data_IF_259276029332
#
_entry.id   IF_259276029332
#
_cell.length_a   1.000
_cell.length_b   1.000
_cell.length_c   1.000
_cell.angle_alpha   90.00
_cell.angle_beta   90.00
_cell.angle_gamma   90.00
#
_symmetry.space_group_name_H-M   'P 1'
#
loop_
_entity.id
_entity.type
_entity.pdbx_description
1 polymer ?
#
# COMPACT_ATOMS: atom_id res chain seq x y z
N UNK A 1 -7.05 -3.76 -7.38
CA UNK A 1 -7.24 -3.12 -8.32
C UNK A 1 -6.09 -3.61 -9.41
N UNK A 2 -4.98 -2.88 -9.23
CA UNK A 2 -3.57 -2.94 -10.20
C UNK A 2 -2.85 -4.10 -10.61
N UNK A 3 -3.27 -5.20 -9.37
CA UNK A 3 -2.65 -6.70 -9.58
C UNK A 3 -3.81 -6.94 -10.71
N UNK A 4 -5.11 -6.92 -10.73
CA UNK A 4 -6.03 -7.04 -11.46
C UNK A 4 -6.55 -7.15 -12.58
N UNK A 5 -6.17 -5.19 -12.34
CA UNK A 5 -6.70 -4.23 -14.04
C UNK A 5 -5.32 -4.18 -14.52
N UNK A 6 -4.31 -3.68 -13.87
CA UNK A 6 -2.97 -3.22 -14.47
C UNK A 6 -2.40 -3.45 -15.78
N UNK A 7 -2.17 -4.99 -15.93
CA UNK A 7 -2.12 -5.27 -17.90
C UNK A 7 -2.66 -4.47 -18.62
N UNK A 8 -4.13 -4.93 -18.84
CA UNK A 8 -5.51 -4.37 -19.48
C UNK A 8 -5.11 -2.62 -19.44
N UNK A 9 -5.52 -1.90 -18.52
CA UNK A 9 -4.62 -0.55 -18.20
C UNK A 9 -3.80 -0.39 -18.75
N UNK A 10 -2.49 -1.01 -18.82
CA UNK A 10 -0.98 -0.46 -19.76
C UNK A 10 -1.35 -0.59 -20.98
N UNK A 11 -2.00 -1.93 -21.25
CA UNK A 11 -2.08 -1.67 -22.65
C UNK A 11 -3.11 -1.04 -23.35
N UNK A 12 -3.89 -0.84 -23.02
CA UNK A 12 -5.04 1.01 -23.23
C UNK A 12 -4.33 2.22 -23.15
N UNK A 13 -3.23 2.72 -22.12
CA UNK A 13 -3.03 3.42 -22.18
C UNK A 13 -1.59 3.67 -22.52
N UNK A 14 -0.68 2.77 -23.02
CA UNK A 14 0.47 2.85 -23.53
C UNK A 14 0.64 1.48 -24.27
N UNK A 15 0.28 1.68 -25.32
CA UNK A 15 -0.16 0.16 -26.72
C UNK A 15 1.43 0.20 -27.26
N UNK A 16 2.55 0.74 -27.05
CA UNK A 16 3.29 1.01 -27.46
C UNK A 16 4.85 0.65 -26.08
N UNK A 17 4.39 0.35 -25.41
CA UNK A 17 5.03 -0.19 -23.74
C UNK A 17 4.83 -1.87 -23.76
N UNK A 18 5.75 -1.65 -22.93
CA UNK A 18 5.50 -3.24 -22.42
C UNK A 18 4.18 -3.32 -21.22
N UNK A 19 3.21 -3.93 -21.36
CA UNK A 19 2.47 -3.58 -20.33
C UNK A 19 2.79 -4.36 -19.12
N UNK A 20 3.42 -6.11 -19.50
CA UNK A 20 3.87 -6.62 -17.91
C UNK A 20 4.69 -5.89 -17.45
N UNK A 21 5.77 -5.53 -17.64
CA UNK A 21 6.88 -4.31 -17.21
C UNK A 21 6.00 -3.50 -16.40
N UNK A 22 4.95 -2.63 -17.12
CA UNK A 22 4.69 -1.49 -15.78
C UNK A 22 3.80 -2.12 -15.04
N UNK A 23 2.96 -2.97 -15.18
CA UNK A 23 2.48 -3.62 -14.12
C UNK A 23 3.10 -3.86 -13.16
N UNK A 24 4.31 -4.92 -13.13
CA UNK A 24 5.05 -5.31 -12.45
C UNK A 24 5.71 -3.86 -11.56
N UNK A 25 6.38 -3.11 -12.27
CA UNK A 25 6.66 -1.71 -11.54
C UNK A 25 6.31 -1.20 -10.72
N UNK A 26 4.94 -0.67 -11.20
CA UNK A 26 3.92 -0.26 -10.48
C UNK A 26 3.42 -1.27 -9.16
N UNK A 27 3.63 -2.64 -9.01
CA UNK A 27 3.13 -3.68 -8.17
C UNK A 27 4.07 -3.29 -6.95
N UNK A 28 5.30 -3.20 -7.44
CA UNK A 28 6.46 -2.97 -6.81
C UNK A 28 6.32 -1.88 -5.67
N UNK A 29 6.20 -0.98 -6.93
CA UNK A 29 6.16 0.46 -5.97
C UNK A 29 4.57 0.95 -5.06
N UNK A 30 3.87 0.19 -5.07
CA UNK A 30 2.38 -0.02 -4.46
C UNK A 30 3.11 -0.98 -3.21
N UNK A 31 3.52 -1.55 -3.34
CA UNK A 31 4.01 -2.37 -2.49
C UNK A 31 4.62 -1.47 -1.00
N UNK A 32 5.26 -0.43 -1.39
CA UNK A 32 5.81 0.10 0.15
C UNK A 32 4.93 1.23 0.17
N UNK A 33 3.80 1.63 -0.94
CA UNK A 33 2.43 2.62 -0.24
C UNK A 33 1.80 1.82 1.11
N UNK A 34 1.69 0.22 0.79
CA UNK A 34 0.84 -0.74 1.59
C UNK A 34 1.22 0.09 3.01
N UNK A 35 2.37 -0.49 3.21
CA UNK A 35 3.36 -0.41 4.52
C UNK A 35 3.25 0.84 5.22
N UNK A 36 3.50 1.98 4.16
CA UNK A 36 3.60 3.29 4.64
C UNK A 36 2.15 3.92 4.96
N UNK A 37 1.08 3.10 4.38
CA UNK A 37 -0.27 3.86 4.54
C UNK A 37 -0.55 3.15 6.25
N UNK A 38 -0.42 1.96 6.35
CA UNK A 38 -0.69 1.69 8.05
C UNK A 38 0.12 2.09 8.92
N UNK A 39 1.59 3.20 9.15
CA UNK A 39 2.63 3.44 9.38
C UNK A 39 1.89 5.50 9.72
N UNK A 40 1.22 5.52 8.87
CA UNK A 40 0.66 6.90 8.97
C UNK A 40 0.59 7.96 9.78
N UNK A 41 -0.39 6.84 10.86
CA UNK A 41 -0.86 7.35 12.03
C UNK A 41 0.51 7.91 12.96
N UNK A 42 1.65 6.64 12.99
CA UNK A 42 2.82 7.21 13.85
C UNK A 42 3.61 8.18 13.35
N UNK A 43 3.38 8.29 12.23
CA UNK A 43 4.23 10.07 12.31
C UNK A 43 3.17 10.99 12.70
N UNK A 44 2.02 11.56 13.35
CA UNK A 44 1.62 12.05 13.53
C UNK A 44 1.70 12.40 15.12
N UNK A 45 1.91 11.22 15.75
CA UNK A 45 2.99 10.88 17.32
C UNK A 45 3.78 11.50 17.02
N UNK A 46 5.17 11.32 16.45
CA UNK A 46 6.45 11.78 16.62
C UNK A 46 5.96 13.77 16.41
N UNK A 47 5.19 13.92 15.46
CA UNK A 47 4.74 15.35 15.74
C UNK A 47 4.32 15.67 16.73
N UNK A 48 3.35 15.12 17.77
CA UNK A 48 3.03 15.53 19.19
C UNK A 48 3.68 15.41 20.26
N UNK A 49 4.33 14.40 19.91
CA UNK A 49 5.42 14.12 21.15
C UNK A 49 6.60 14.78 20.88
N UNK A 50 6.91 15.50 19.97
CA UNK A 50 8.06 16.83 19.85
C UNK A 50 9.54 16.04 18.89
N UNK A 51 9.21 15.00 18.59
CA UNK A 51 10.29 13.58 18.53
C UNK A 51 10.79 13.28 17.17
N UNK A 52 10.39 14.58 16.30
CA UNK A 52 10.32 14.74 15.21
C UNK A 52 12.13 14.68 14.38
N UNK A 53 12.87 15.34 15.11
CA UNK A 53 14.51 15.48 14.75
C UNK A 53 15.08 13.70 13.99
N UNK A 54 14.54 12.81 15.38
CA UNK A 54 15.41 11.71 14.88
C UNK A 54 14.99 10.69 13.67
N UNK A 55 13.35 11.30 13.38
CA UNK A 55 13.00 10.95 12.66
C UNK A 55 13.06 11.55 10.81
N UNK A 56 13.65 12.92 10.90
CA UNK A 56 14.00 13.53 9.67
C UNK A 56 14.91 13.26 9.62
N UNK A 57 16.56 12.84 10.38
CA UNK A 57 17.97 12.25 10.60
C UNK A 57 17.45 11.06 9.81
N UNK A 58 16.78 10.24 10.20
CA UNK A 58 16.82 8.83 9.34
C UNK A 58 16.19 8.79 8.11
N UNK A 59 15.03 8.99 7.72
CA UNK A 59 14.72 9.84 6.41
C UNK A 59 15.82 10.36 5.51
N UNK A 60 16.68 11.29 5.76
CA UNK A 60 17.44 11.38 5.11
C UNK A 60 18.81 11.09 4.72
N UNK A 61 18.75 10.15 5.92
CA UNK A 61 20.12 8.95 5.90
C UNK A 61 19.55 7.87 4.84
N UNK A 62 18.61 7.53 4.77
CA UNK A 62 17.86 6.70 3.87
C UNK A 62 17.80 6.79 2.24
N UNK A 63 17.43 8.43 2.22
CA UNK A 63 17.72 8.54 1.11
C UNK A 63 18.71 9.09 -0.03
N UNK A 64 19.69 9.51 0.90
CA UNK A 64 21.37 9.42 0.62
C UNK A 64 21.21 7.86 0.24
N UNK A 65 21.30 7.08 1.06
CA UNK A 65 21.54 5.56 1.45
C UNK A 65 21.09 4.62 -0.23
N UNK A 66 19.92 5.16 -0.02
CA UNK A 66 19.18 4.79 -1.24
C UNK A 66 19.63 5.02 -3.30
N UNK A 67 20.10 6.28 -3.18
CA UNK A 67 20.29 6.88 -4.28
C UNK A 67 21.67 6.25 -4.26
N UNK A 68 22.90 6.26 -3.11
CA UNK A 68 24.05 5.52 -3.88
C UNK A 68 23.55 4.04 -4.27
N UNK A 69 23.26 3.52 -3.35
CA UNK A 69 22.66 2.06 -4.15
C UNK A 69 22.54 1.73 -5.30
N UNK A 70 21.33 2.48 -5.73
CA UNK A 70 20.69 3.16 -7.29
C UNK A 70 22.18 2.78 -7.88
N UNK A 71 22.51 3.80 -7.73
CA UNK A 71 23.40 4.52 -8.51
C UNK A 71 24.60 2.99 -8.87
N UNK A 72 24.84 2.48 -7.85
CA UNK A 72 26.26 1.28 -7.72
C UNK A 72 25.48 0.37 -8.50
N UNK A 73 24.44 0.03 -8.42
CA UNK A 73 23.52 -1.03 -9.13
C UNK A 73 23.21 -1.01 -10.78
N UNK A 74 22.95 0.26 -10.78
CA UNK A 74 22.91 0.77 -12.28
C UNK A 74 24.31 0.92 -12.96
N UNK A 75 25.50 0.78 -12.38
CA UNK A 75 26.17 1.17 -13.02
C UNK A 75 27.13 -0.23 -12.68
N UNK A 76 26.44 -1.46 -12.24
CA UNK A 76 27.35 -2.88 -12.28
C UNK A 76 26.31 -3.72 -12.30
N UNK A 77 24.63 -3.46 -12.95
CA UNK A 77 24.06 -4.04 -13.36
C UNK A 77 22.71 -4.17 -14.45
N UNK A 78 22.54 -4.74 -15.21
CA UNK A 78 21.54 -4.00 -16.57
C UNK A 78 20.39 -4.52 -15.89
N UNK A 79 19.96 -4.13 -14.76
CA UNK A 79 18.35 -4.61 -13.66
C UNK A 79 17.67 -2.84 -14.49
N UNK A 80 18.53 -1.67 -14.64
CA UNK A 80 17.91 -0.71 -14.93
C UNK A 80 16.59 -0.02 -14.16
N UNK A 81 15.66 0.30 -14.91
CA UNK A 81 14.12 0.54 -14.12
C UNK A 81 14.08 -0.34 -12.86
N UNK A 82 14.69 -1.51 -13.19
CA UNK A 82 13.72 -2.34 -11.70
C UNK A 82 14.86 -2.05 -10.61
N UNK A 83 16.10 -1.73 -10.93
CA UNK A 83 16.88 -1.27 -9.36
C UNK A 83 16.79 0.28 -8.98
N UNK A 84 16.05 0.88 -9.53
CA UNK A 84 15.74 1.69 -8.82
C UNK A 84 14.37 1.76 -7.83
N UNK A 85 13.40 0.91 -8.69
CA UNK A 85 12.47 1.08 -8.08
C UNK A 85 12.27 0.09 -6.88
N UNK A 86 12.59 -1.13 -6.80
CA UNK A 86 13.00 -2.81 -6.43
C UNK A 86 13.79 -2.14 -4.89
N UNK A 87 14.83 -0.71 -5.00
CA UNK A 87 16.04 -0.23 -4.07
C UNK A 87 14.68 0.41 -3.56
N UNK A 88 14.25 1.55 -3.83
CA UNK A 88 13.53 2.41 -3.03
C UNK A 88 12.30 1.65 -2.50
N UNK A 89 12.18 0.63 -3.11
CA UNK A 89 10.87 -0.18 -2.23
C UNK A 89 11.12 -1.09 -1.32
N UNK A 90 12.34 -1.68 -1.23
CA UNK A 90 12.96 -2.70 -0.41
C UNK A 90 13.39 -1.91 1.02
N UNK A 91 14.35 -0.83 0.62
CA UNK A 91 14.94 0.38 2.29
C UNK A 91 13.70 0.76 2.18
N UNK A 92 12.63 1.43 1.41
CA UNK A 92 11.68 1.99 1.98
C UNK A 92 10.72 1.17 3.32
N UNK A 93 10.33 -0.25 3.05
CA UNK A 93 9.73 -1.36 3.88
C UNK A 93 10.90 -1.22 4.99
N UNK A 94 11.89 -1.62 5.19
CA UNK A 94 13.07 -2.11 6.23
C UNK A 94 12.80 -0.59 6.99
N UNK A 95 13.22 0.68 6.18
CA UNK A 95 12.90 1.54 7.56
C UNK A 95 11.87 1.35 8.41
N UNK A 96 10.19 1.11 7.28
CA UNK A 96 9.07 1.52 8.06
C UNK A 96 9.47 0.01 9.44
N UNK A 97 9.97 -0.68 9.16
CA UNK A 97 9.81 -2.54 10.31
C UNK A 97 10.72 -2.36 11.15
N UNK A 98 12.08 -1.45 10.73
CA UNK A 98 13.12 -1.46 11.45
C UNK A 98 13.30 0.20 12.47
N UNK A 99 12.60 0.99 11.74
CA UNK A 99 13.10 2.10 12.62
C UNK A 99 11.47 3.10 12.89
N UNK A 100 10.71 3.18 12.06
CA UNK A 100 9.28 3.51 12.48
C UNK A 100 8.55 3.14 13.20
N UNK A 101 7.87 1.85 13.03
CA UNK A 101 7.43 0.88 14.38
C UNK A 101 7.83 0.89 15.25
N UNK A 102 9.26 0.53 15.31
CA UNK A 102 9.43 0.42 16.92
C UNK A 102 9.96 1.62 17.46
N UNK A 103 10.12 2.65 17.28
CA UNK A 103 10.53 4.37 17.60
C UNK A 103 9.40 4.83 18.02
N UNK A 104 7.92 4.37 16.91
CA UNK A 104 6.68 5.03 17.38
C UNK A 104 5.79 4.13 18.88
N UNK A 105 6.20 3.20 19.25
CA UNK A 105 6.30 2.50 20.04
C UNK A 105 6.64 2.64 21.42
N UNK A 106 8.19 3.02 21.24
CA UNK A 106 8.88 3.83 22.09
C UNK A 106 8.65 5.22 22.63
N UNK A 107 8.49 5.94 21.59
CA UNK A 107 7.89 7.40 21.99
C UNK A 107 6.68 7.52 22.84
N UNK A 108 5.87 6.22 22.52
CA UNK A 108 4.35 6.11 23.68
C UNK A 108 4.80 5.58 24.81
N UNK A 109 5.84 4.88 24.68
CA UNK A 109 6.35 4.34 26.07
C UNK A 109 5.26 2.94 26.42
N UNK A 110 5.39 2.45 25.20
CA UNK A 110 5.28 1.00 24.73
C UNK A 110 6.48 0.33 24.90
N UNK A 111 5.92 -1.19 24.28
CA UNK A 111 6.83 -2.33 23.88
C UNK A 111 7.02 -2.37 22.35
N UNK A 112 8.43 -2.37 21.85
CA UNK A 112 8.93 -1.86 20.48
C UNK A 112 7.95 -2.76 19.69
N UNK A 113 7.54 -4.12 19.89
CA UNK A 113 6.77 -4.76 18.76
C UNK A 113 5.16 -4.85 19.03
N UNK A 114 4.95 -3.81 19.73
CA UNK A 114 3.08 -3.42 20.29
C UNK A 114 2.50 -3.16 18.93
N UNK A 115 3.27 -2.41 17.65
CA UNK A 115 2.29 -1.98 16.53
C UNK A 115 2.69 -2.94 15.29
N UNK A 116 3.80 -3.78 15.37
CA UNK A 116 3.60 -5.05 14.14
C UNK A 116 2.30 -5.52 13.89
N UNK A 117 2.07 -5.31 14.87
CA UNK A 117 0.12 -6.63 14.07
C UNK A 117 -0.58 -5.88 13.98
N UNK A 118 -0.81 -4.49 14.35
CA UNK A 118 -1.24 -3.21 13.45
C UNK A 118 -0.76 -2.96 11.77
N UNK A 119 0.28 -3.15 12.10
CA UNK A 119 1.30 -2.89 10.63
C UNK A 119 0.93 -4.01 9.32
N UNK A 120 0.81 -5.41 9.92
CA UNK A 120 1.09 -6.63 9.20
C UNK A 120 -0.34 -6.98 9.09
N UNK A 121 -1.68 -6.42 9.82
CA UNK A 121 -2.85 -6.92 9.44
C UNK A 121 -3.53 -6.42 8.19
N UNK A 122 -3.23 -5.01 7.99
CA UNK A 122 -3.84 -4.67 6.51
C UNK A 122 -3.18 -5.01 5.50
N UNK A 123 -1.60 -5.39 5.34
CA UNK A 123 -0.80 -5.76 4.83
C UNK A 123 -1.11 -7.25 4.03
N UNK A 124 -1.26 -8.11 5.24
CA UNK A 124 -1.90 -9.79 5.02
C UNK A 124 -3.47 -9.41 4.14
N UNK A 125 -4.08 -8.48 4.78
CA UNK A 125 -5.33 -8.27 4.59
C UNK A 125 -5.05 -7.88 2.53
N UNK A 126 -4.89 -7.29 2.40
CA UNK A 126 -5.06 -6.71 1.13
C UNK A 126 -3.91 -8.19 0.15
N UNK A 127 -2.87 -8.87 0.50
CA UNK A 127 -2.61 -9.87 -0.07
C UNK A 127 -3.86 -10.71 -0.33
N UNK A 128 -4.57 -11.36 0.64
CA UNK A 128 -5.66 -11.98 0.76
C UNK A 128 -6.85 -11.36 -0.11
N UNK A 129 -7.29 -10.57 -0.38
CA UNK A 129 -8.16 -9.40 -0.87
C UNK A 129 -7.76 -9.77 -2.78
N UNK A 130 -6.41 -9.28 -2.91
CA UNK A 130 -6.13 -9.51 -4.15
C UNK A 130 -5.88 -10.31 -4.47
N UNK A 131 -6.24 -11.46 -3.82
CA UNK A 131 -5.98 -12.58 -4.68
C UNK A 131 -7.14 -13.41 -4.64
N UNK A 132 -8.20 -13.06 -3.75
CA UNK A 132 -9.35 -13.15 -4.06
C UNK A 132 -10.00 -12.74 -5.21
N UNK A 133 -9.82 -11.79 -5.74
CA UNK A 133 -10.29 -10.82 -6.76
C UNK A 133 -9.38 -11.26 -7.71
N UNK A 134 -8.57 -11.47 -8.11
CA UNK A 134 -7.43 -12.34 -8.96
C UNK A 134 -8.29 -14.10 -9.31
N UNK A 135 -8.92 -14.55 -8.41
CA UNK A 135 -9.46 -16.21 -8.68
C UNK A 135 -11.06 -15.49 -9.19
N UNK A 136 -11.61 -14.66 -8.85
CA UNK A 136 -12.58 -14.55 -9.04
C UNK A 136 -12.84 -13.82 -10.56
N UNK A 137 -11.98 -12.70 -10.89
CA UNK A 137 -12.06 -12.10 -12.06
C UNK A 137 -11.18 -12.66 -13.30
N UNK A 138 -10.43 -14.25 -13.08
CA UNK A 138 -9.71 -14.61 -13.76
C UNK A 138 -10.56 -14.69 -15.40
N UNK A 139 -11.55 -14.94 -15.64
CA UNK A 139 -12.27 -15.44 -16.85
C UNK A 139 -13.21 -14.19 -17.16
N UNK A 140 -13.02 -12.97 -16.74
CA UNK A 140 -13.18 -11.73 -17.03
C UNK A 140 -13.05 -11.37 -18.45
N UNK A 141 -13.91 -11.12 -19.38
CA UNK A 141 -13.25 -10.47 -19.94
C UNK A 141 -12.43 -9.56 -20.53
N UNK A 142 -11.77 -8.84 -21.31
CA UNK A 142 -10.68 -8.28 -21.11
C UNK A 142 -10.93 -7.55 -22.56
N UNK A 143 -10.88 -6.04 -22.43
CA UNK A 143 -10.88 -5.38 -23.70
C UNK A 143 -11.76 -4.07 -23.96
N UNK A 144 -11.29 -2.78 -24.29
CA UNK A 144 -11.94 -1.29 -24.14
C UNK A 144 -11.74 -0.74 -22.61
N UNK A 145 -12.06 0.46 -22.76
CA UNK A 145 -12.21 0.91 -21.30
C UNK A 145 -13.26 0.78 -20.54
N UNK A 146 -14.30 0.49 -21.39
CA UNK A 146 -15.72 0.52 -20.35
C UNK A 146 -15.34 -1.15 -19.22
N UNK A 147 -15.33 -1.95 -20.24
CA UNK A 147 -14.68 -3.25 -19.53
C UNK A 147 -13.74 -3.19 -18.19
N UNK A 148 -12.95 -2.57 -18.81
CA UNK A 148 -11.99 -1.81 -17.56
C UNK A 148 -12.49 -0.95 -16.01
N UNK A 149 -13.38 -0.19 -16.55
CA UNK A 149 -13.87 0.32 -15.66
C UNK A 149 -14.99 -0.37 -14.80
N UNK A 150 -15.70 -1.52 -15.29
CA UNK A 150 -16.60 -2.67 -15.09
C UNK A 150 -15.82 -3.45 -13.88
N UNK A 151 -15.00 -3.71 -14.90
CA UNK A 151 -13.94 -4.40 -13.53
C UNK A 151 -13.05 -3.96 -12.57
N UNK A 152 -12.48 -3.10 -12.65
CA UNK A 152 -12.44 -1.71 -11.68
C UNK A 152 -13.61 -1.86 -10.50
N UNK A 153 -14.74 -1.54 -10.32
CA UNK A 153 -15.84 -0.86 -9.58
C UNK A 153 -15.83 -2.95 -8.83
N UNK A 154 -15.87 -3.75 -9.76
CA UNK A 154 -16.35 -4.94 -9.24
C UNK A 154 -15.34 -5.44 -7.90
N UNK A 155 -13.83 -5.26 -8.67
CA UNK A 155 -12.85 -5.66 -7.88
C UNK A 155 -12.70 -4.41 -6.24
N UNK A 156 -13.06 -2.81 -6.59
CA UNK A 156 -13.22 -2.15 -5.32
C UNK A 156 -14.51 -2.82 -4.39
N UNK A 157 -15.49 -2.91 -4.98
CA UNK A 157 -16.85 -3.13 -4.40
C UNK A 157 -16.50 -4.69 -3.37
N UNK A 158 -15.73 -5.84 -4.20
CA UNK A 158 -15.03 -7.40 -3.80
C UNK A 158 -13.99 -6.52 -2.40
N UNK A 159 -13.65 -5.61 -2.29
CA UNK A 159 -11.77 -4.93 -1.29
C UNK A 159 -12.41 -4.48 -0.32
N UNK A 160 -13.88 -3.62 -0.57
CA UNK A 160 -14.75 -3.10 0.48
C UNK A 160 -15.26 -3.85 1.19
N UNK A 161 -15.71 -4.90 0.53
CA UNK A 161 -16.91 -5.64 1.53
C UNK A 161 -15.74 -6.71 2.58
N UNK A 162 -15.05 -7.04 1.67
CA UNK A 162 -14.11 -8.19 2.30
C UNK A 162 -13.78 -7.25 3.60
N UNK A 163 -13.15 -5.76 3.05
CA UNK A 163 -12.65 -5.26 4.38
C UNK A 163 -13.37 -4.87 5.24
N UNK A 164 -14.64 -4.29 5.19
CA UNK A 164 -15.76 -4.25 5.84
C UNK A 164 -15.61 -5.57 7.02
N UNK A 165 -15.57 -6.84 6.65
CA UNK A 165 -16.14 -7.78 7.32
C UNK A 165 -14.63 -8.29 8.37
N UNK A 166 -13.65 -8.22 7.62
CA UNK A 166 -12.35 -8.89 8.14
C UNK A 166 -11.35 -7.82 9.22
N UNK A 167 -11.76 -6.22 8.88
CA UNK A 167 -11.05 -5.17 9.43
C UNK A 167 -11.42 -4.58 10.06
N UNK A 168 -13.15 -4.42 10.05
CA UNK A 168 -13.71 -3.46 11.35
C UNK A 168 -13.97 -4.07 12.53
N UNK A 169 -13.93 -4.08 13.81
CA UNK A 169 -14.16 -4.71 14.70
C UNK A 169 -15.99 -4.66 14.79
N UNK A 170 -16.62 -5.46 15.74
CA UNK A 170 -17.96 -5.16 15.86
C UNK A 170 -18.20 -3.63 16.52
N UNK A 171 -17.64 -3.33 17.03
CA UNK A 171 -17.97 -1.70 17.94
C UNK A 171 -17.81 -0.64 16.67
N UNK A 172 -16.66 -0.72 15.41
CA UNK A 172 -16.16 -0.05 14.29
C UNK A 172 -17.44 -0.21 13.50
N UNK A 173 -17.54 -1.55 13.20
CA UNK A 173 -18.98 -2.03 12.03
C UNK A 173 -20.37 -1.21 12.56
N UNK A 174 -20.57 -1.00 14.25
CA UNK A 174 -21.99 -0.67 14.30
C UNK A 174 -21.61 0.82 14.57
N UNK A 175 -20.72 1.77 14.52
CA UNK A 175 -20.35 2.98 14.33
C UNK A 175 -20.67 3.80 13.21
N UNK A 176 -20.14 2.76 11.81
CA UNK A 176 -20.03 2.57 10.63
C UNK A 176 -21.23 2.94 9.88
N UNK A 177 -22.21 1.98 10.42
CA UNK A 177 -23.31 1.31 10.21
C UNK A 177 -24.29 2.38 10.88
N UNK A 178 -24.48 3.24 11.99
CA UNK A 178 -25.61 3.45 12.77
C UNK A 178 -24.94 5.64 12.30
N UNK A 179 -23.93 5.85 11.63
CA UNK A 179 -23.49 7.27 10.80
C UNK A 179 -24.42 6.72 9.55
N UNK A 180 -24.44 5.92 8.58
CA UNK A 180 -24.59 5.89 7.07
C UNK A 180 -25.97 5.97 7.38
N UNK A 181 -26.75 5.33 8.62
CA UNK A 181 -28.28 5.18 8.76
C UNK A 181 -28.74 6.73 8.77
N UNK A 182 -27.63 7.25 10.06
CA UNK A 182 -27.59 8.87 10.68
C UNK A 182 -28.29 9.73 9.26
N UNK A 183 -27.23 9.73 8.41
CA UNK A 183 -26.42 10.45 7.27
C UNK A 183 -27.78 10.31 5.78
N UNK A 184 -28.48 8.97 5.89
CA UNK A 184 -29.54 8.87 4.82
C UNK A 184 -31.26 9.03 5.55
N UNK A 185 -30.91 8.83 6.78
CA UNK A 185 -32.39 9.70 7.28
C UNK A 185 -32.33 11.10 7.29
N UNK A 186 -31.21 12.06 7.04
CA UNK A 186 -30.98 13.49 7.37
C UNK A 186 -31.31 13.49 5.69
N UNK A 187 -31.43 12.83 5.00
CA UNK A 187 -31.79 13.04 3.52
C UNK A 187 -32.75 12.99 2.66
N UNK A 188 -33.72 12.29 3.52
CA UNK A 188 -35.12 12.10 3.47
C UNK A 188 -35.80 12.89 4.39
#
# INVERSE_FOLDING_TARGET
VLIVCGKDFFKLWQPTQNAEQLQILSIITVACLIFSGSVNCLYNIFTVVNKLKLNSIVVLIHGVLSTMIVFILLKNTSLGIYAVTGVSTALGILRILVFTVPYGAICLGQKWYTFYIDVFKPVLFTIVASGVCVCALKNYPSGGWLLLCEKGVITVTISVLIGYYAILSERERNAVSSKIIEKLRKQC
#
